data_IF_605026004507
#
_entry.id   IF_605026004507
#
_cell.length_a   1.000
_cell.length_b   1.000
_cell.length_c   1.000
_cell.angle_alpha   90.00
_cell.angle_beta   90.00
_cell.angle_gamma   90.00
#
_symmetry.space_group_name_H-M   'P 1'
#
loop_
_entity.id
_entity.type
_entity.pdbx_description
1 polymer ?
#
# COMPACT_ATOMS: atom_id res chain seq x y z
N UNK A 1 -17.75 -6.13 -19.97
CA UNK A 1 -18.86 -6.88 -18.43
C UNK A 1 -18.12 -7.64 -17.79
N UNK A 2 -18.55 -9.01 -18.33
CA UNK A 2 -18.01 -10.64 -17.40
C UNK A 2 -16.62 -10.98 -17.62
N UNK A 3 -16.12 -10.40 -18.44
CA UNK A 3 -14.08 -10.27 -18.37
C UNK A 3 -13.86 -9.29 -17.75
N UNK A 4 -14.00 -8.20 -17.73
CA UNK A 4 -13.58 -6.84 -16.62
C UNK A 4 -13.45 -7.18 -15.37
N UNK A 5 -15.43 -7.51 -15.12
CA UNK A 5 -15.06 -8.37 -13.55
C UNK A 5 -14.40 -9.04 -13.37
N UNK A 6 -13.77 -10.25 -14.25
CA UNK A 6 -13.01 -11.98 -13.60
C UNK A 6 -11.26 -10.94 -13.70
N UNK A 7 -11.28 -9.85 -14.49
CA UNK A 7 -9.56 -9.23 -14.02
C UNK A 7 -9.28 -8.65 -13.08
N UNK A 8 -10.36 -7.84 -12.99
CA UNK A 8 -10.59 -6.93 -11.31
C UNK A 8 -10.50 -7.77 -10.26
N UNK A 9 -11.16 -9.13 -10.50
CA UNK A 9 -10.81 -10.30 -9.11
C UNK A 9 -9.46 -10.63 -8.86
N UNK A 10 -9.06 -10.71 -10.29
CA UNK A 10 -7.56 -11.84 -10.25
C UNK A 10 -6.84 -10.56 -9.67
N UNK A 11 -6.99 -9.42 -10.05
CA UNK A 11 -5.71 -8.27 -10.15
C UNK A 11 -6.16 -8.06 -8.46
N UNK A 12 -7.58 -7.46 -7.92
CA UNK A 12 -7.45 -7.82 -6.66
C UNK A 12 -6.68 -8.90 -5.57
N UNK A 13 -7.16 -9.94 -5.83
CA UNK A 13 -6.43 -11.13 -5.20
C UNK A 13 -4.92 -10.96 -5.25
N UNK A 14 -3.90 -11.01 -6.64
CA UNK A 14 -3.04 -10.62 -6.69
C UNK A 14 -2.00 -9.41 -5.52
N UNK A 15 -2.90 -8.47 -6.05
CA UNK A 15 -2.38 -7.49 -4.74
C UNK A 15 -2.54 -7.48 -3.63
N UNK A 16 -3.34 -8.43 -3.13
CA UNK A 16 -2.97 -8.43 -1.50
C UNK A 16 -2.04 -9.67 -1.24
N UNK A 17 -1.86 -10.75 -2.34
CA UNK A 17 -0.12 -11.47 -2.43
C UNK A 17 0.60 -10.56 -2.56
N UNK A 18 0.32 -9.52 -3.15
CA UNK A 18 2.50 -9.36 -3.26
C UNK A 18 2.30 -8.22 -1.77
N UNK A 19 1.20 -8.18 -0.90
CA UNK A 19 1.23 -7.20 0.31
C UNK A 19 2.03 -8.88 1.57
N UNK A 20 2.18 -9.76 1.39
CA UNK A 20 3.11 -10.54 1.48
C UNK A 20 4.33 -10.34 2.18
N UNK A 21 5.34 -10.09 0.74
CA UNK A 21 6.61 -9.25 0.81
C UNK A 21 6.61 -8.21 2.32
N UNK A 22 6.35 -7.05 1.64
CA UNK A 22 6.42 -5.69 2.52
C UNK A 22 5.67 -6.38 4.07
N UNK A 23 5.13 -7.15 4.45
CA UNK A 23 4.35 -7.41 5.65
C UNK A 23 5.61 -7.93 5.85
N UNK A 24 6.53 -9.36 5.63
CA UNK A 24 7.26 -10.10 6.09
C UNK A 24 8.66 -9.24 6.31
N UNK A 25 8.79 -7.92 5.13
CA UNK A 25 9.49 -6.93 5.61
C UNK A 25 9.62 -6.25 6.80
N UNK A 26 8.38 -6.18 7.05
CA UNK A 26 7.88 -5.50 8.29
C UNK A 26 7.69 -5.31 9.84
N UNK A 27 7.92 -7.19 9.73
CA UNK A 27 8.60 -7.95 11.05
C UNK A 27 9.60 -7.60 10.86
N UNK A 28 10.43 -8.07 10.23
CA UNK A 28 11.98 -8.24 10.41
C UNK A 28 13.26 -6.84 10.10
N UNK A 29 12.47 -5.86 9.48
CA UNK A 29 13.75 -4.25 9.11
C UNK A 29 13.36 -3.62 10.54
N UNK A 30 14.35 -2.71 10.99
CA UNK A 30 14.15 -1.92 11.82
C UNK A 30 14.29 -1.02 10.99
N UNK A 31 13.71 0.85 11.71
CA UNK A 31 14.18 2.23 11.24
C UNK A 31 13.49 2.00 10.05
N UNK A 32 14.01 3.53 9.11
CA UNK A 32 12.92 3.89 8.03
C UNK A 32 12.64 2.94 7.24
N UNK A 33 13.08 2.03 7.13
CA UNK A 33 13.00 1.01 6.17
C UNK A 33 11.43 0.43 6.78
N UNK A 34 11.38 -0.07 7.76
CA UNK A 34 10.59 -1.16 8.59
C UNK A 34 9.42 0.09 8.41
N UNK A 35 9.48 1.29 8.44
CA UNK A 35 8.02 2.60 8.80
C UNK A 35 7.57 2.39 6.95
N UNK A 36 8.44 2.41 5.97
CA UNK A 36 8.01 2.38 4.41
C UNK A 36 7.40 1.01 4.30
N UNK A 37 7.71 -0.30 4.51
CA UNK A 37 7.16 -1.23 4.40
C UNK A 37 5.96 -1.42 5.39
N UNK A 38 5.46 -1.23 6.31
CA UNK A 38 4.49 -0.77 7.17
C UNK A 38 3.24 -0.54 6.13
N UNK A 39 3.84 1.05 5.98
CA UNK A 39 3.01 1.77 4.84
C UNK A 39 2.86 1.48 3.65
N UNK A 40 3.44 0.87 3.19
CA UNK A 40 2.73 -0.03 1.87
C UNK A 40 2.04 -1.23 1.81
N UNK A 41 2.66 -2.04 3.37
CA UNK A 41 1.24 -3.16 3.56
C UNK A 41 -0.04 -2.30 3.65
N UNK A 42 0.12 -1.58 4.55
CA UNK A 42 -1.15 -0.97 4.65
C UNK A 42 -1.81 -0.35 3.42
N UNK A 43 -1.42 -0.17 2.45
CA UNK A 43 -1.89 0.24 1.65
C UNK A 43 -2.90 -0.78 0.51
N UNK A 44 -1.31 -2.08 0.79
CA UNK A 44 -1.75 -2.81 -0.08
C UNK A 44 -3.10 -3.92 0.42
N UNK A 45 -3.24 -4.11 1.40
CA UNK A 45 -4.60 -4.11 2.14
C UNK A 45 -5.68 -3.55 2.47
N UNK A 46 -5.30 -2.11 2.26
CA UNK A 46 -6.59 -1.05 2.29
C UNK A 46 -7.25 -1.69 0.57
N UNK A 47 -6.14 -1.54 -0.54
CA UNK A 47 -6.67 -1.23 -1.78
C UNK A 47 -6.86 -2.97 -2.37
N UNK A 48 -6.39 -4.03 -1.87
CA UNK A 48 -6.79 -5.49 -1.96
C UNK A 48 -8.24 -5.25 -1.24
N UNK A 49 -8.44 -4.73 -0.43
CA UNK A 49 -10.16 -5.36 0.51
C UNK A 49 -11.19 -3.97 -0.27
N UNK A 50 -10.53 -2.83 -1.27
CA UNK A 50 -11.36 -2.18 -1.78
C UNK A 50 -12.29 -3.04 -3.20
N UNK A 51 -11.03 -3.93 -3.41
CA UNK A 51 -11.48 -4.82 -4.79
C UNK A 51 -12.74 -5.90 -4.37
N UNK A 52 -12.23 -6.76 -3.28
CA UNK A 52 -13.09 -7.43 -2.42
C UNK A 52 -14.47 -6.87 -2.67
N UNK A 53 -14.69 -5.85 -1.65
CA UNK A 53 -15.52 -5.45 -0.99
C UNK A 53 -16.69 -4.76 -2.10
N UNK A 54 -16.03 -4.25 -3.45
CA UNK A 54 -16.36 -3.79 -4.66
C UNK A 54 -17.20 -4.87 -5.23
N UNK A 55 -16.73 -6.25 -5.16
CA UNK A 55 -16.90 -7.47 -5.92
C UNK A 55 -18.44 -7.86 -4.99
N UNK A 56 -18.25 -7.79 -3.84
CA UNK A 56 -19.34 -8.35 -3.00
C UNK A 56 -20.90 -7.50 -3.13
N UNK A 57 -20.79 -6.45 -4.15
CA UNK A 57 -21.51 -5.19 -4.71
C UNK A 57 -22.04 -4.48 -3.53
N UNK A 58 -20.87 -4.06 -2.80
CA UNK A 58 -20.92 -3.22 -1.30
C UNK A 58 -20.38 -1.68 -2.47
N UNK A 59 -20.86 -1.31 -3.30
CA UNK A 59 -20.17 -0.20 -4.55
C UNK A 59 -19.96 0.88 -3.39
N UNK A 60 -20.87 1.27 -2.54
CA UNK A 60 -20.82 2.41 -2.06
C UNK A 60 -19.34 2.20 -0.40
N UNK A 61 -19.18 0.99 -0.11
CA UNK A 61 -18.05 1.07 1.24
C UNK A 61 -16.67 0.93 0.39
N UNK A 62 -16.98 0.84 -1.13
CA UNK A 62 -15.33 0.43 -1.68
C UNK A 62 -15.56 1.62 -2.64
N UNK A 63 -16.07 2.53 -2.86
CA UNK A 63 -15.83 3.55 -3.90
C UNK A 63 -15.90 4.89 -2.99
N UNK A 64 -16.62 4.97 -1.86
CA UNK A 64 -16.31 6.54 -1.01
C UNK A 64 -15.44 6.34 0.26
N UNK A 65 -15.09 5.44 0.65
CA UNK A 65 -14.54 4.67 2.09
C UNK A 65 -13.39 4.42 1.80
N UNK A 66 -13.22 3.13 1.08
CA UNK A 66 -11.61 2.05 0.97
C UNK A 66 -10.96 2.84 -0.55
N UNK A 67 -11.61 2.95 -1.78
CA UNK A 67 -11.08 3.81 -2.49
C UNK A 67 -10.10 5.39 -1.96
N UNK A 68 -10.98 6.06 -1.51
CA UNK A 68 -10.15 7.32 -1.00
C UNK A 68 -9.16 6.91 0.40
N UNK A 69 -9.29 6.17 0.90
CA UNK A 69 -8.56 5.63 2.13
C UNK A 69 -6.98 4.80 1.48
N UNK A 70 -7.49 4.22 0.00
CA UNK A 70 -5.94 3.63 0.06
C UNK A 70 -5.24 4.82 -0.41
N UNK A 71 -5.94 5.77 -1.62
CA UNK A 71 -5.12 6.50 -2.23
C UNK A 71 -4.43 7.37 -0.65
N UNK A 72 -5.48 7.80 0.29
CA UNK A 72 -4.58 8.85 1.68
C UNK A 72 -3.20 8.19 2.07
N UNK A 73 -3.48 6.77 2.15
CA UNK A 73 -2.24 5.62 2.43
C UNK A 73 -1.75 5.51 1.39
N UNK A 74 -1.48 5.55 0.21
CA UNK A 74 -0.48 5.93 -0.69
C UNK A 74 0.29 6.92 -0.63
N UNK A 75 -0.47 8.59 -0.44
CA UNK A 75 0.32 10.10 -0.21
C UNK A 75 1.04 9.52 1.04
N UNK A 76 0.34 8.99 2.43
CA UNK A 76 1.35 9.05 3.48
C UNK A 76 2.44 7.91 3.07
N UNK A 77 2.66 6.89 2.18
CA UNK A 77 3.72 6.14 1.78
C UNK A 77 4.56 7.19 0.99
N UNK A 78 4.40 7.44 -0.01
CA UNK A 78 5.15 8.60 -0.55
C UNK A 78 5.92 9.69 0.27
N UNK A 79 4.74 10.65 1.42
CA UNK A 79 5.36 11.09 1.60
C UNK A 79 6.70 10.89 3.01
N UNK A 80 6.67 9.40 3.70
CA UNK A 80 7.45 8.74 4.65
C UNK A 80 8.82 8.44 3.63
N UNK A 81 8.54 8.08 2.47
CA UNK A 81 9.66 7.96 1.53
C UNK A 81 10.92 8.79 0.92
N UNK A 82 10.07 10.60 0.72
CA UNK A 82 10.65 11.79 0.86
C UNK A 82 11.40 11.80 2.22
N UNK A 83 10.81 11.85 2.88
CA UNK A 83 11.21 11.91 4.45
C UNK A 83 12.79 10.99 4.89
N UNK A 84 12.79 10.16 4.67
CA UNK A 84 12.96 9.50 4.71
C UNK A 84 14.84 9.15 4.18
N UNK A 85 14.46 9.73 2.37
CA UNK A 85 15.07 9.77 1.68
C UNK A 85 16.01 11.03 1.71
N UNK A 86 15.61 12.25 2.12
CA UNK A 86 15.80 13.59 2.62
C UNK A 86 17.08 13.16 4.00
N UNK A 87 16.83 12.27 4.90
CA UNK A 87 17.85 12.28 6.34
C UNK A 87 18.68 11.73 5.66
N UNK A 88 18.74 10.34 5.08
CA UNK A 88 19.63 9.53 4.20
C UNK A 88 20.65 10.74 3.78
N UNK A 89 20.60 11.58 2.33
CA UNK A 89 21.40 12.59 1.72
C UNK A 89 21.71 13.57 2.91
N UNK A 90 21.32 13.88 4.09
CA UNK A 90 21.79 14.82 5.06
C UNK A 90 22.97 13.98 5.27
N UNK A 91 22.72 13.25 5.60
CA UNK A 91 23.79 12.19 6.87
C UNK A 91 24.89 12.01 5.73
N UNK A 92 24.85 11.35 4.38
CA UNK A 92 26.17 11.26 3.43
C UNK A 92 26.68 12.54 3.31
N UNK A 93 25.99 13.71 3.89
CA UNK A 93 26.44 14.74 2.98
C UNK A 93 27.67 15.55 4.61
N UNK A 94 27.24 15.18 5.60
CA UNK A 94 27.93 15.63 7.29
C UNK A 94 29.23 14.77 7.17
N UNK A 95 28.97 13.26 6.43
CA UNK A 95 30.16 12.12 6.63
C UNK A 95 31.64 12.32 5.44
N UNK A 96 31.34 13.42 4.98
CA UNK A 96 32.09 14.00 4.19
C UNK A 96 33.26 14.95 4.45
#
# INVERSE_FOLDING_TARGET
>A
MAIESGLDFIGGILILFAGIIPAYLSAKLRGDLRKMTIALTAFIVLHGTYHIVRMQGMEFLADRILEPASVMTLIAFGTIYIGVSYRKKKQETVER
#
